data_IF_289442518943
#
_entry.id   IF_289442518943
#
_cell.length_a   1.000
_cell.length_b   1.000
_cell.length_c   1.000
_cell.angle_alpha   90.00
_cell.angle_beta   90.00
_cell.angle_gamma   90.00
#
_symmetry.space_group_name_H-M   'P 1'
#
loop_
_entity.id
_entity.type
_entity.pdbx_description
1 polymer ?
#
# COMPACT_ATOMS: atom_id res chain seq x y z
N UNK A 1 -6.47 -8.57 36.51
CA UNK A 1 -6.70 -8.25 35.46
C UNK A 1 -8.36 -8.20 35.34
N UNK A 2 -8.98 -9.92 35.67
CA UNK A 2 -9.84 -9.97 35.59
C UNK A 2 -11.29 -9.46 37.08
N UNK A 3 -10.65 -8.97 38.19
CA UNK A 3 -11.70 -8.57 38.92
C UNK A 3 -11.20 -7.05 39.03
N UNK A 4 -10.76 -6.53 37.90
CA UNK A 4 -10.19 -4.86 38.01
C UNK A 4 -11.35 -3.69 38.18
N UNK A 5 -11.23 -2.84 39.07
CA UNK A 5 -12.72 -1.79 39.31
C UNK A 5 -12.56 -1.74 37.63
N UNK A 6 -14.38 -1.69 37.02
CA UNK A 6 -14.73 -1.03 35.77
C UNK A 6 -14.41 -2.48 34.66
N UNK A 7 -14.54 -3.58 35.48
CA UNK A 7 -14.28 -4.80 34.17
C UNK A 7 -16.15 -5.18 34.58
N UNK A 8 -16.34 -5.10 32.95
CA UNK A 8 -17.64 -6.11 32.71
C UNK A 8 -17.50 -7.44 33.36
N UNK A 9 -18.49 -8.06 34.55
CA UNK A 9 -18.32 -8.93 35.16
C UNK A 9 -19.05 -9.81 34.11
N UNK A 10 -19.19 -11.53 34.01
CA UNK A 10 -20.39 -12.20 33.90
C UNK A 10 -20.33 -13.44 34.41
N UNK A 11 -20.85 -13.45 35.64
CA UNK A 11 -20.31 -14.59 37.03
C UNK A 11 -19.54 -13.90 37.33
N UNK A 12 -18.49 -14.97 38.18
CA UNK A 12 -17.36 -14.83 39.16
C UNK A 12 -16.21 -14.09 38.50
N UNK A 13 -15.83 -14.07 37.19
CA UNK A 13 -14.83 -12.91 36.67
C UNK A 13 -15.13 -12.61 35.35
N UNK A 14 -14.48 -11.30 34.77
CA UNK A 14 -14.64 -10.85 33.66
C UNK A 14 -13.90 -11.97 32.27
N UNK A 15 -12.69 -12.72 32.52
CA UNK A 15 -11.99 -13.53 31.42
C UNK A 15 -12.28 -13.52 30.41
N UNK A 16 -12.36 -13.94 29.36
CA UNK A 16 -12.91 -14.25 27.93
C UNK A 16 -11.29 -14.60 26.95
N UNK A 17 -11.44 -15.74 26.15
CA UNK A 17 -10.60 -16.29 25.25
C UNK A 17 -11.65 -16.22 23.50
N UNK A 18 -11.20 -17.05 22.79
CA UNK A 18 -11.61 -17.49 21.32
C UNK A 18 -12.95 -18.02 21.28
N UNK A 19 -12.50 -19.06 22.61
CA UNK A 19 -13.83 -19.80 22.61
C UNK A 19 -14.74 -19.32 23.70
N UNK A 20 -14.67 -17.97 23.57
CA UNK A 20 -15.95 -17.22 24.90
C UNK A 20 -15.47 -17.49 26.29
N UNK A 21 -16.25 -17.43 27.32
CA UNK A 21 -16.18 -17.13 28.69
C UNK A 21 -14.73 -18.42 29.29
N UNK A 22 -13.90 -17.69 30.01
CA UNK A 22 -12.98 -18.81 30.63
C UNK A 22 -14.04 -19.30 31.52
N UNK A 23 -14.13 -20.59 31.49
CA UNK A 23 -14.85 -21.31 32.70
C UNK A 23 -13.88 -21.41 33.99
N UNK A 24 -12.42 -21.69 33.74
CA UNK A 24 -11.59 -22.00 34.95
C UNK A 24 -10.30 -21.16 35.14
N UNK A 25 -10.74 -20.33 35.73
CA UNK A 25 -9.70 -18.98 36.12
C UNK A 25 -8.30 -19.46 36.57
N UNK A 26 -8.34 -20.48 37.91
CA UNK A 26 -7.29 -20.45 38.09
C UNK A 26 -6.06 -21.41 37.33
N UNK A 27 -6.82 -22.65 36.42
CA UNK A 27 -6.26 -22.99 34.92
C UNK A 27 -6.16 -21.82 34.07
N UNK A 28 -6.23 -20.80 33.69
CA UNK A 28 -5.79 -20.05 33.21
C UNK A 28 -4.79 -18.92 33.72
N UNK A 29 -4.68 -19.07 34.78
CA UNK A 29 -4.03 -17.73 35.99
C UNK A 29 -2.73 -18.79 35.95
N UNK A 30 -2.50 -20.00 36.39
CA UNK A 30 -1.58 -20.81 36.50
C UNK A 30 -0.60 -21.27 34.78
N UNK A 31 -1.82 -21.21 33.94
CA UNK A 31 -0.82 -21.91 32.57
C UNK A 31 -0.26 -20.51 32.23
N UNK A 32 -0.92 -19.11 32.31
CA UNK A 32 0.00 -18.01 32.41
C UNK A 32 1.07 -17.87 33.32
N UNK A 33 0.82 -18.22 34.23
CA UNK A 33 2.04 -17.93 35.37
C UNK A 33 3.04 -18.64 35.17
N UNK A 34 3.40 -20.04 35.04
CA UNK A 34 3.96 -20.94 34.42
C UNK A 34 4.77 -21.12 33.35
N UNK A 35 4.40 -19.76 32.01
CA UNK A 35 4.69 -20.08 31.32
C UNK A 35 5.71 -19.56 31.01
N UNK A 36 6.86 -20.34 30.35
CA UNK A 36 8.40 -20.07 30.55
C UNK A 36 8.59 -18.98 29.28
N UNK A 37 8.02 -18.64 28.43
CA UNK A 37 8.02 -17.87 26.98
C UNK A 37 7.77 -16.23 26.97
N UNK A 38 7.55 -15.60 26.23
CA UNK A 38 7.41 -14.06 26.39
C UNK A 38 5.62 -14.40 26.38
N UNK A 39 5.20 -13.49 27.48
CA UNK A 39 3.89 -12.98 27.84
C UNK A 39 3.69 -11.41 27.39
N UNK A 40 2.79 -10.99 26.29
CA UNK A 40 2.68 -9.45 26.50
C UNK A 40 1.40 -8.94 27.10
N UNK A 41 1.01 -7.98 27.51
CA UNK A 41 -0.16 -7.47 28.01
C UNK A 41 -0.56 -6.31 27.64
N UNK A 42 -0.76 -6.05 26.23
CA UNK A 42 -1.21 -4.96 25.24
C UNK A 42 -2.44 -4.50 26.10
N UNK A 43 -2.84 -3.19 25.88
CA UNK A 43 -4.52 -2.26 26.13
C UNK A 43 -5.14 -1.93 25.11
N UNK A 44 -6.39 -2.32 24.44
CA UNK A 44 -6.78 -1.61 23.41
C UNK A 44 -7.32 -0.95 23.67
N UNK A 45 -7.84 0.73 23.64
CA UNK A 45 -8.59 1.17 23.76
C UNK A 45 -9.59 2.02 22.66
N UNK A 46 -10.64 2.50 23.15
CA UNK A 46 -11.81 3.32 22.26
C UNK A 46 -12.49 4.45 22.83
N UNK A 47 -12.26 5.39 22.20
CA UNK A 47 -13.39 6.48 23.32
C UNK A 47 -14.94 5.96 23.17
N UNK A 48 -15.21 6.20 24.05
CA UNK A 48 -16.93 6.28 24.78
C UNK A 48 -17.56 6.44 23.85
N UNK A 49 -17.73 7.63 22.93
CA UNK A 49 -18.30 8.04 21.49
C UNK A 49 -18.88 7.14 20.38
N UNK A 50 -17.07 6.92 19.97
CA UNK A 50 -16.55 5.49 18.70
C UNK A 50 -17.11 4.43 19.63
N UNK A 51 -17.44 4.31 20.58
CA UNK A 51 -17.70 2.70 21.51
C UNK A 51 -19.01 2.75 20.90
N UNK A 52 -20.07 3.44 21.29
CA UNK A 52 -21.14 3.84 20.92
C UNK A 52 -21.77 3.90 19.97
N UNK A 53 -21.37 4.72 18.88
CA UNK A 53 -21.59 4.51 17.56
C UNK A 53 -20.94 3.49 16.78
N UNK A 54 -20.43 2.93 17.04
CA UNK A 54 -19.77 1.65 16.10
C UNK A 54 -20.02 0.27 17.22
N UNK A 55 -20.80 0.48 18.05
CA UNK A 55 -21.62 -1.41 18.75
C UNK A 55 -20.38 -1.89 19.40
N UNK A 56 -19.28 -1.27 20.15
CA UNK A 56 -18.20 -1.70 20.55
C UNK A 56 -18.92 -1.88 22.64
N UNK A 57 -19.52 -1.79 22.51
CA UNK A 57 -20.20 -1.49 24.49
C UNK A 57 -19.86 -2.60 25.20
N UNK A 58 -19.40 -3.66 24.83
CA UNK A 58 -19.74 -5.34 25.34
C UNK A 58 -18.97 -5.60 25.37
N UNK A 59 -18.36 -6.88 26.27
CA UNK A 59 -17.41 -7.84 26.12
C UNK A 59 -17.69 -8.33 24.85
N UNK A 60 -18.64 -8.98 24.29
CA UNK A 60 -18.98 -9.63 23.09
C UNK A 60 -18.53 -9.26 21.67
N UNK A 61 -19.06 -8.06 21.97
CA UNK A 61 -18.38 -7.58 20.67
C UNK A 61 -16.69 -7.07 20.42
N UNK A 62 -16.13 -6.84 21.56
CA UNK A 62 -14.72 -6.78 21.63
C UNK A 62 -13.94 -8.67 21.39
N UNK A 63 -14.64 -9.34 21.86
CA UNK A 63 -14.27 -11.11 21.78
C UNK A 63 -14.40 -11.26 20.07
N UNK A 64 -15.33 -10.83 19.10
CA UNK A 64 -15.20 -10.97 18.20
C UNK A 64 -14.54 -10.03 17.39
N UNK A 65 -14.52 -8.81 18.19
CA UNK A 65 -12.95 -7.89 16.94
C UNK A 65 -12.16 -8.66 17.37
N UNK A 66 -11.48 -9.37 18.31
CA UNK A 66 -10.25 -9.90 18.68
C UNK A 66 -9.85 -11.14 17.86
N UNK A 67 -11.01 -12.06 18.24
CA UNK A 67 -10.99 -13.05 17.28
C UNK A 67 -10.81 -13.32 15.79
N UNK A 68 -11.67 -11.85 15.09
CA UNK A 68 -11.35 -11.78 13.76
C UNK A 68 -9.94 -11.01 13.55
N UNK A 69 -9.68 -10.18 13.96
CA UNK A 69 -8.14 -9.69 13.93
C UNK A 69 -7.25 -10.91 14.59
N UNK A 70 -7.67 -11.74 14.61
CA UNK A 70 -6.58 -12.91 15.49
C UNK A 70 -5.24 -13.68 14.68
N UNK A 71 -5.55 -12.86 13.05
CA UNK A 71 -4.42 -13.94 12.16
C UNK A 71 -2.95 -12.10 12.19
N UNK A 72 -3.56 -11.45 12.51
CA UNK A 72 -3.10 -10.18 12.38
C UNK A 72 -2.06 -9.67 13.10
N UNK A 73 -2.89 -10.31 14.85
CA UNK A 73 -1.86 -10.13 16.11
C UNK A 73 -1.28 -11.34 15.99
N UNK A 74 -1.70 -13.07 15.39
CA UNK A 74 -0.36 -13.79 14.99
C UNK A 74 0.61 -13.52 14.23
N UNK A 75 0.93 -12.45 13.17
CA UNK A 75 1.95 -12.35 11.98
C UNK A 75 2.29 -11.03 12.80
N UNK A 76 1.82 -10.36 13.45
CA UNK A 76 2.51 -9.04 14.58
C UNK A 76 3.46 -8.89 15.51
N UNK A 77 3.02 -10.45 16.35
CA UNK A 77 3.74 -11.02 17.31
C UNK A 77 4.79 -12.04 17.14
N UNK A 78 4.47 -12.75 15.74
CA UNK A 78 5.81 -13.86 15.32
C UNK A 78 5.52 -15.51 16.01
N UNK A 79 3.77 -15.25 16.04
CA UNK A 79 3.49 -16.42 16.71
C UNK A 79 2.65 -17.23 15.35
N UNK A 80 3.10 -18.59 15.33
CA UNK A 80 1.83 -19.56 14.25
C UNK A 80 0.46 -19.14 15.09
N UNK A 81 -0.52 -19.21 14.02
CA UNK A 81 -1.69 -19.02 14.19
C UNK A 81 -2.39 -20.39 15.17
N UNK A 82 -2.20 -21.37 15.13
CA UNK A 82 -2.38 -22.21 15.52
C UNK A 82 -2.05 -22.22 16.95
N UNK A 83 -0.54 -21.71 17.39
CA UNK A 83 0.01 -21.44 18.92
C UNK A 83 -0.97 -20.59 19.47
N UNK A 84 -0.93 -19.51 18.95
CA UNK A 84 -1.71 -18.26 19.14
C UNK A 84 -2.61 -18.34 20.68
N UNK A 85 -2.43 -18.06 21.72
CA UNK A 85 -2.88 -18.19 22.98
C UNK A 85 -3.33 -16.58 23.41
N UNK A 86 -4.44 -16.33 23.76
CA UNK A 86 -4.92 -14.75 24.35
C UNK A 86 -6.20 -14.92 25.26
N UNK A 87 -6.04 -14.37 26.37
CA UNK A 87 -7.26 -14.06 27.12
C UNK A 87 -7.42 -12.44 27.09
N UNK A 88 -8.40 -11.85 27.45
CA UNK A 88 -8.97 -10.89 27.71
C UNK A 88 -9.95 -10.38 28.78
N UNK A 89 -9.81 -8.99 29.19
CA UNK A 89 -11.24 -8.61 29.91
C UNK A 89 -11.42 -7.23 29.53
N UNK A 90 -13.16 -6.76 29.36
CA UNK A 90 -13.19 -6.09 28.77
C UNK A 90 -13.81 -4.34 29.75
N UNK A 91 -13.59 -3.73 29.89
CA UNK A 91 -13.49 -2.79 31.12
C UNK A 91 -14.55 -0.89 30.39
N UNK A 92 -15.09 -0.92 31.07
CA UNK A 92 -16.18 0.69 31.14
C UNK A 92 -15.46 1.57 31.73
N UNK A 93 -14.94 2.72 31.20
CA UNK A 93 -14.75 3.81 31.76
C UNK A 93 -15.57 4.72 31.05
N UNK A 94 -15.97 6.12 32.16
CA UNK A 94 -16.42 7.18 31.96
C UNK A 94 -16.15 7.61 30.25
N UNK A 95 -14.64 8.03 29.68
CA UNK A 95 -14.74 8.21 28.70
C UNK A 95 -13.94 7.53 27.82
N UNK A 96 -14.12 6.37 28.33
CA UNK A 96 -13.48 5.62 27.42
C UNK A 96 -13.71 3.78 27.11
N UNK A 97 -14.13 3.01 26.75
CA UNK A 97 -13.81 1.53 26.77
C UNK A 97 -12.51 0.39 26.66
N UNK A 98 -12.05 -0.20 26.74
CA UNK A 98 -10.94 -0.44 26.84
C UNK A 98 -11.19 -2.49 27.31
N UNK A 99 -9.82 -3.41 26.57
CA UNK A 99 -9.76 -4.63 26.95
C UNK A 99 -8.49 -4.76 27.07
N UNK A 100 -8.03 -5.10 28.40
CA UNK A 100 -6.90 -5.92 28.51
C UNK A 100 -6.61 -7.06 28.23
N UNK A 101 -5.56 -7.59 27.55
CA UNK A 101 -5.27 -8.47 27.17
C UNK A 101 -4.07 -9.19 27.31
N UNK A 102 -4.02 -10.55 27.12
CA UNK A 102 -2.47 -11.55 27.47
C UNK A 102 -2.56 -12.11 26.33
N UNK A 103 -1.12 -11.77 25.86
CA UNK A 103 -0.87 -12.59 24.55
C UNK A 103 0.41 -13.48 24.75
N UNK A 104 0.32 -14.94 23.98
CA UNK A 104 1.29 -15.48 24.44
C UNK A 104 1.62 -16.98 23.22
N UNK A 105 2.66 -17.05 23.37
CA UNK A 105 2.47 -18.69 22.46
C UNK A 105 2.59 -20.02 23.29
N UNK A 106 1.94 -21.23 22.78
CA UNK A 106 1.83 -22.12 23.56
C UNK A 106 3.08 -22.74 23.39
N UNK A 107 3.96 -22.44 22.55
CA UNK A 107 5.80 -22.72 22.69
C UNK A 107 6.39 -21.90 23.20
N UNK A 108 6.80 -21.68 24.38
CA UNK A 108 7.95 -20.42 24.66
C UNK A 108 8.91 -20.06 23.90
N UNK A 109 9.26 -20.73 22.95
CA UNK A 109 10.38 -20.26 22.34
C UNK A 109 10.23 -19.54 21.25
N UNK A 110 8.92 -19.25 20.99
CA UNK A 110 8.17 -19.01 19.98
C UNK A 110 7.49 -16.79 20.42
N UNK A 111 7.62 -16.27 19.28
CA UNK A 111 6.95 -15.05 19.61
C UNK A 111 7.88 -13.93 19.83
N UNK A 112 7.94 -12.76 18.78
CA UNK A 112 8.90 -11.62 19.10
C UNK A 112 8.07 -10.39 18.70
N UNK A 113 8.13 -9.59 19.33
CA UNK A 113 7.34 -7.98 19.05
C UNK A 113 8.44 -7.11 18.70
N UNK A 114 7.91 -6.18 17.51
CA UNK A 114 8.84 -5.37 17.02
C UNK A 114 7.86 -4.10 17.30
N UNK A 115 8.07 -2.79 16.60
CA UNK A 115 7.75 -1.70 16.50
C UNK A 115 6.59 -1.73 15.35
N UNK A 116 6.98 -2.36 14.15
CA UNK A 116 6.39 -2.45 12.99
C UNK A 116 5.26 -3.56 13.50
N UNK A 117 5.50 -4.46 14.10
CA UNK A 117 4.37 -5.47 14.41
C UNK A 117 3.26 -4.93 15.11
N UNK A 118 3.66 -4.32 16.51
CA UNK A 118 2.77 -3.69 17.31
C UNK A 118 1.72 -2.74 16.28
N UNK A 119 2.20 -1.92 15.13
CA UNK A 119 1.85 -0.90 14.03
C UNK A 119 0.87 -1.95 13.25
N UNK A 120 1.47 -2.75 12.97
CA UNK A 120 0.47 -3.53 12.03
C UNK A 120 -0.80 -4.14 13.05
N UNK A 121 -0.68 -4.55 14.05
CA UNK A 121 -1.84 -4.84 15.09
C UNK A 121 -2.83 -3.83 15.64
N UNK A 122 -2.33 -2.59 15.54
CA UNK A 122 -2.91 -1.23 15.71
C UNK A 122 -3.92 -1.00 14.38
N UNK A 123 -3.37 -1.16 13.29
CA UNK A 123 -3.45 -1.28 12.35
C UNK A 123 -5.09 -1.72 11.84
N UNK A 124 -4.97 -2.96 12.01
CA UNK A 124 -5.91 -4.25 12.23
C UNK A 124 -6.73 -4.27 13.09
N UNK A 125 -6.94 -3.60 14.29
CA UNK A 125 -7.84 -3.23 15.00
C UNK A 125 -8.69 -2.11 14.37
N UNK A 126 -7.81 -1.09 14.20
CA UNK A 126 -8.49 0.39 13.69
C UNK A 126 -9.10 0.27 12.13
N UNK A 127 -8.63 -0.92 11.36
CA UNK A 127 -9.50 -0.61 9.95
C UNK A 127 -10.75 -1.67 10.26
N UNK A 128 -10.86 -2.08 11.08
CA UNK A 128 -12.24 -3.56 11.67
C UNK A 128 -12.87 -2.26 12.56
N UNK A 129 -13.02 -1.50 13.22
CA UNK A 129 -13.24 -0.71 14.33
C UNK A 129 -14.03 0.45 13.67
N UNK A 130 -13.18 0.79 12.52
CA UNK A 130 -13.15 2.09 12.12
C UNK A 130 -13.54 1.86 10.33
N UNK A 131 -14.19 1.02 10.30
CA UNK A 131 -14.39 0.34 8.60
C UNK A 131 -15.26 0.91 7.75
N UNK A 132 -16.47 1.64 8.03
CA UNK A 132 -17.37 2.63 7.65
C UNK A 132 -16.80 4.29 7.88
N UNK A 133 -16.44 4.37 8.92
CA UNK A 133 -15.61 5.88 8.48
C UNK A 133 -14.51 5.73 7.37
N UNK A 134 -13.93 4.92 7.38
CA UNK A 134 -12.64 4.07 6.32
C UNK A 134 -13.08 4.43 4.79
N UNK A 135 -14.69 3.52 5.08
CA UNK A 135 -15.38 3.83 3.78
C UNK A 135 -15.24 5.38 3.14
N UNK A 136 -15.83 6.29 3.84
CA UNK A 136 -15.99 7.31 3.42
C UNK A 136 -14.58 8.15 2.74
N UNK A 137 -13.58 7.69 3.48
CA UNK A 137 -12.52 8.29 2.89
C UNK A 137 -11.76 7.36 1.68
N UNK A 138 -12.62 6.36 1.59
CA UNK A 138 -11.78 5.55 0.27
C UNK A 138 -12.68 5.75 -0.85
N UNK A 139 -13.99 6.24 -1.11
CA UNK A 139 -15.19 7.17 -1.67
C UNK A 139 -14.50 8.35 -2.13
N UNK A 140 -14.29 8.93 -1.59
CA UNK A 140 -13.30 10.61 -1.69
C UNK A 140 -12.36 10.10 -2.61
N UNK A 141 -11.54 9.17 -2.01
CA UNK A 141 -9.99 8.79 -2.71
C UNK A 141 -10.51 8.36 -4.79
N UNK A 142 -11.72 7.32 -4.58
CA UNK A 142 -12.06 7.17 -5.96
C UNK A 142 -12.25 8.55 -6.81
N UNK A 143 -13.12 9.50 -6.36
CA UNK A 143 -13.55 10.16 -7.06
C UNK A 143 -12.57 11.16 -7.56
N UNK A 144 -11.72 11.35 -6.45
CA UNK A 144 -10.44 12.29 -6.74
C UNK A 144 -9.18 11.58 -8.56
N UNK A 145 -9.07 10.56 -7.90
CA UNK A 145 -8.34 9.55 -8.86
C UNK A 145 -9.05 9.18 -10.52
N UNK A 146 -10.57 9.90 -9.85
CA UNK A 146 -10.43 9.78 -11.31
C UNK A 146 -10.78 11.17 -11.80
N UNK A 147 -10.76 12.09 -11.46
CA UNK A 147 -10.43 13.25 -11.75
C UNK A 147 -9.50 14.17 -11.95
N UNK A 148 -8.10 13.64 -11.34
CA UNK A 148 -6.77 13.70 -11.53
C UNK A 148 -6.57 13.03 -12.83
N UNK A 149 -7.23 11.65 -12.67
CA UNK A 149 -6.70 10.64 -14.21
C UNK A 149 -7.25 11.88 -15.18
N UNK A 150 -8.59 12.24 -14.87
CA UNK A 150 -8.96 13.06 -16.41
C UNK A 150 -8.05 14.52 -16.59
N UNK A 151 -7.84 14.60 -15.67
CA UNK A 151 -7.20 16.33 -15.88
C UNK A 151 -5.46 16.31 -16.11
N UNK A 152 -4.76 15.45 -15.81
CA UNK A 152 -3.70 14.82 -15.70
C UNK A 152 -3.56 14.43 -17.09
N UNK A 153 -4.56 13.30 -17.85
CA UNK A 153 -5.13 13.40 -19.67
C UNK A 153 -4.81 13.97 -20.41
N UNK A 154 -5.96 15.09 -20.12
CA UNK A 154 -6.50 16.44 -20.69
C UNK A 154 -4.72 17.53 -20.70
N UNK A 155 -4.60 17.79 -19.80
CA UNK A 155 -3.60 18.62 -19.63
C UNK A 155 -2.02 18.40 -20.27
N UNK A 156 -1.91 16.63 -20.70
CA UNK A 156 -0.34 16.47 -21.09
C UNK A 156 -0.80 16.23 -22.23
N UNK A 157 -1.94 15.96 -23.06
CA UNK A 157 -2.51 15.94 -24.55
C UNK A 157 -1.98 17.59 -25.32
N UNK A 158 -2.33 18.37 -24.43
CA UNK A 158 -1.83 19.82 -24.58
C UNK A 158 -0.57 20.41 -24.32
N UNK A 159 -0.02 19.94 -23.32
CA UNK A 159 1.71 19.81 -23.40
C UNK A 159 2.01 19.27 -24.67
N UNK A 160 1.99 18.34 -24.80
CA UNK A 160 2.62 17.30 -26.04
C UNK A 160 2.38 18.35 -27.25
N UNK A 161 1.64 18.92 -27.35
CA UNK A 161 1.40 20.05 -28.24
C UNK A 161 1.84 20.99 -28.50
N UNK A 162 1.84 21.26 -27.40
CA UNK A 162 2.87 22.81 -27.11
C UNK A 162 4.18 22.63 -27.12
N UNK A 163 5.05 21.71 -27.16
CA UNK A 163 6.66 20.80 -27.31
C UNK A 163 6.35 20.36 -28.47
N UNK A 164 5.71 19.88 -29.37
CA UNK A 164 5.69 19.30 -30.70
C UNK A 164 6.01 20.87 -31.25
N UNK A 165 5.17 22.01 -31.22
CA UNK A 165 5.44 23.38 -31.42
C UNK A 165 6.15 24.08 -30.73
N UNK A 166 7.17 23.62 -29.84
CA UNK A 166 8.42 24.33 -29.48
C UNK A 166 8.11 25.51 -28.35
N UNK A 167 6.58 25.49 -27.77
CA UNK A 167 6.72 26.60 -26.80
C UNK A 167 6.83 26.21 -25.33
N UNK A 168 7.61 25.15 -24.72
CA UNK A 168 7.62 24.60 -23.30
C UNK A 168 9.25 23.88 -23.73
N UNK A 169 10.03 24.32 -22.56
CA UNK A 169 11.14 23.89 -22.47
C UNK A 169 11.81 23.44 -20.90
N UNK A 170 12.34 22.37 -20.63
CA UNK A 170 12.96 22.36 -19.31
C UNK A 170 14.36 21.82 -19.20
N UNK A 171 14.55 22.87 -19.60
CA UNK A 171 16.36 22.40 -19.62
C UNK A 171 17.27 21.83 -18.77
N UNK A 172 16.70 21.86 -16.90
CA UNK A 172 17.47 21.31 -16.39
C UNK A 172 17.26 19.61 -16.12
N UNK A 173 15.71 19.12 -16.52
CA UNK A 173 15.25 17.99 -16.56
C UNK A 173 15.59 17.09 -17.93
N UNK A 174 15.87 17.63 -19.03
CA UNK A 174 16.18 17.95 -20.61
C UNK A 174 17.74 17.05 -20.53
N UNK A 175 18.49 18.14 -19.40
CA UNK A 175 20.26 17.95 -19.02
C UNK A 175 20.20 16.54 -18.41
N UNK A 176 19.21 16.31 -17.45
CA UNK A 176 19.51 14.99 -16.73
C UNK A 176 18.83 14.07 -17.17
N UNK A 177 17.94 13.83 -17.67
CA UNK A 177 17.83 12.93 -18.96
C UNK A 177 18.75 12.27 -19.70
N UNK A 178 19.33 13.36 -20.63
CA UNK A 178 20.71 13.07 -20.98
C UNK A 178 21.89 12.12 -20.19
N UNK A 179 21.89 13.42 -19.62
CA UNK A 179 23.21 12.26 -18.54
C UNK A 179 22.73 11.07 -17.69
N UNK A 180 21.37 10.79 -17.84
CA UNK A 180 21.24 9.46 -17.26
C UNK A 180 21.37 8.63 -18.59
N UNK A 181 21.04 8.75 -19.74
CA UNK A 181 21.20 8.39 -20.98
C UNK A 181 22.30 8.06 -21.28
N UNK A 182 23.34 8.63 -20.96
CA UNK A 182 24.76 8.45 -20.93
C UNK A 182 25.12 7.36 -20.35
N UNK A 183 24.65 7.42 -18.70
CA UNK A 183 25.31 6.89 -17.38
C UNK A 183 24.81 5.34 -17.59
N UNK A 184 23.31 5.06 -18.11
CA UNK A 184 23.21 3.98 -18.41
C UNK A 184 23.49 3.01 -19.57
N UNK A 185 23.86 3.41 -20.52
CA UNK A 185 24.66 3.23 -21.95
C UNK A 185 25.71 2.85 -20.92
N UNK A 186 26.87 2.98 -20.38
CA UNK A 186 27.93 2.69 -19.95
C UNK A 186 27.61 1.85 -18.78
N UNK A 187 26.92 1.57 -17.98
CA UNK A 187 26.19 0.50 -17.07
C UNK A 187 26.04 -1.15 -17.74
N UNK A 188 26.99 -1.96 -17.15
CA UNK A 188 26.77 -3.20 -17.35
C UNK A 188 25.88 -4.08 -16.12
N UNK A 189 25.38 -4.96 -16.80
CA UNK A 189 24.21 -5.99 -16.40
C UNK A 189 22.43 -5.01 -16.01
N UNK A 190 22.03 -5.97 -14.87
CA UNK A 190 20.32 -5.53 -15.41
C UNK A 190 19.96 -3.46 -14.26
N UNK A 191 19.29 -3.50 -15.70
CA UNK A 191 19.11 -1.42 -15.93
C UNK A 191 17.88 -1.42 -14.82
N UNK A 192 17.59 -1.76 -13.65
CA UNK A 192 16.42 -1.56 -12.87
C UNK A 192 17.19 -0.46 -11.65
N UNK A 193 16.52 -0.01 -11.11
CA UNK A 193 17.15 1.02 -9.72
C UNK A 193 17.53 0.25 -8.87
N UNK A 194 16.93 -0.84 -8.39
CA UNK A 194 18.17 -1.54 -6.88
C UNK A 194 19.37 -2.00 -7.68
N UNK A 195 19.61 -2.44 -8.50
CA UNK A 195 20.42 -3.07 -9.57
C UNK A 195 21.57 -1.68 -9.45
N UNK A 196 21.59 -0.61 -10.21
CA UNK A 196 22.20 0.62 -10.62
C UNK A 196 22.98 0.70 -9.58
N UNK A 197 24.16 1.54 -9.90
CA UNK A 197 25.47 2.40 -9.52
C UNK A 197 24.71 3.31 -8.62
N UNK A 198 25.89 3.46 -7.20
CA UNK A 198 25.11 4.93 -6.29
C UNK A 198 25.13 6.13 -6.81
N UNK A 199 25.98 6.41 -7.90
CA UNK A 199 26.28 7.49 -8.68
C UNK A 199 24.79 7.93 -9.98
N UNK A 200 24.71 6.86 -10.03
CA UNK A 200 23.13 6.69 -11.04
C UNK A 200 22.18 6.63 -9.93
N UNK A 201 21.68 5.77 -9.44
CA UNK A 201 20.64 5.94 -8.25
C UNK A 201 20.17 7.68 -8.02
N UNK A 202 21.54 8.26 -7.58
CA UNK A 202 21.15 10.20 -7.37
C UNK A 202 20.82 10.69 -8.28
N UNK A 203 21.15 10.08 -9.49
CA UNK A 203 20.63 11.05 -10.49
C UNK A 203 19.36 10.35 -10.75
N UNK A 204 18.85 8.93 -11.10
CA UNK A 204 17.39 8.95 -11.21
C UNK A 204 16.43 9.65 -9.76
N UNK A 205 16.88 9.85 -8.71
CA UNK A 205 16.25 10.32 -7.62
C UNK A 205 16.34 11.70 -8.17
N UNK A 206 17.04 12.76 -8.30
CA UNK A 206 16.76 13.84 -8.90
C UNK A 206 16.16 14.32 -9.93
N UNK A 207 16.09 13.17 -10.92
CA UNK A 207 15.45 13.29 -11.99
C UNK A 207 13.87 13.35 -11.28
N UNK A 208 13.31 12.15 -10.39
CA UNK A 208 12.05 12.36 -9.97
C UNK A 208 11.61 13.17 -8.99
N UNK A 209 12.24 14.39 -8.10
CA UNK A 209 12.51 15.53 -7.55
C UNK A 209 12.17 16.43 -8.19
N UNK A 210 12.82 16.60 -9.47
CA UNK A 210 12.62 17.68 -10.34
C UNK A 210 11.30 17.17 -11.13
N UNK A 211 10.53 15.88 -11.11
CA UNK A 211 9.49 16.17 -11.89
C UNK A 211 8.21 16.20 -11.03
N UNK A 212 9.02 16.16 -9.69
CA UNK A 212 7.99 16.17 -7.84
C UNK A 212 7.88 17.83 -8.03
N UNK A 213 8.60 18.68 -8.56
CA UNK A 213 8.65 20.72 -8.45
C UNK A 213 7.56 20.94 -9.57
N UNK A 214 6.77 20.20 -10.74
CA UNK A 214 5.47 20.43 -11.22
C UNK A 214 4.53 20.54 -10.71
N UNK A 215 3.41 21.46 -10.51
CA UNK A 215 2.62 22.24 -9.68
C UNK A 215 1.72 21.15 -9.69
N UNK A 216 1.35 20.08 -10.75
CA UNK A 216 0.48 19.00 -11.11
C UNK A 216 0.73 17.78 -10.09
N UNK A 217 2.07 17.64 -10.55
CA UNK A 217 2.87 15.89 -9.93
C UNK A 217 2.84 16.64 -7.79
N UNK A 218 3.14 17.78 -7.79
CA UNK A 218 2.95 17.90 -6.46
C UNK A 218 1.78 18.42 -5.95
N UNK A 219 0.96 18.50 -6.44
CA UNK A 219 -0.63 18.46 -6.09
C UNK A 219 -0.90 16.80 -5.65
N UNK A 220 -0.91 16.34 -6.68
CA UNK A 220 -1.02 14.37 -6.43
C UNK A 220 -0.28 14.12 -5.48
N UNK A 221 1.02 14.11 -5.34
CA UNK A 221 1.59 13.79 -4.11
C UNK A 221 1.16 14.53 -2.84
N UNK A 222 0.56 15.61 -2.59
CA UNK A 222 0.57 16.05 -1.27
C UNK A 222 -1.15 15.36 -0.78
N UNK A 223 -1.49 15.26 -2.13
CA UNK A 223 -3.20 14.46 -1.44
C UNK A 223 -2.66 13.42 -1.35
N UNK A 224 -1.95 12.51 -1.78
CA UNK A 224 -1.25 11.36 -1.53
C UNK A 224 -0.77 11.25 0.06
N UNK A 225 -0.39 11.82 0.09
CA UNK A 225 0.29 12.20 1.53
C UNK A 225 -0.77 12.37 2.54
N UNK A 226 -2.01 13.33 2.78
CA UNK A 226 -3.21 13.62 3.09
C UNK A 226 -4.01 12.52 2.93
N UNK A 227 -4.38 11.58 2.23
CA UNK A 227 -5.12 10.15 2.20
C UNK A 227 -4.69 9.34 3.11
N UNK A 228 -3.03 8.70 3.14
CA UNK A 228 -2.21 8.17 3.96
C UNK A 228 -2.31 8.65 5.43
N UNK A 229 -2.20 9.79 5.58
CA UNK A 229 -2.34 10.52 7.06
C UNK A 229 -3.92 10.25 7.25
N UNK A 230 -4.85 10.51 6.66
CA UNK A 230 -6.39 9.92 7.25
C UNK A 230 -6.40 9.12 7.86
N UNK A 231 -5.81 7.86 6.89
CA UNK A 231 -5.86 6.45 7.32
C UNK A 231 -5.10 5.88 8.66
N UNK A 232 -3.97 6.78 8.84
CA UNK A 232 -3.49 6.80 9.88
C UNK A 232 -4.03 7.36 11.18
N UNK A 233 -4.82 8.43 10.99
CA UNK A 233 -5.65 9.01 11.84
C UNK A 233 -6.27 7.95 12.66
N UNK A 234 -6.75 7.55 12.40
CA UNK A 234 -7.93 6.71 12.50
C UNK A 234 -7.20 4.82 13.87
N UNK A 235 -5.74 5.02 13.69
CA UNK A 235 -4.96 4.30 14.94
C UNK A 235 -3.85 4.75 15.03
N UNK A 236 -3.65 5.78 14.62
CA UNK A 236 -2.40 6.32 15.49
C UNK A 236 -2.03 7.87 15.76
N UNK A 237 -1.70 8.71 16.67
CA UNK A 237 -1.77 9.95 16.66
C UNK A 237 -0.29 10.18 16.12
N UNK A 238 0.66 9.46 15.83
CA UNK A 238 1.73 9.89 14.99
C UNK A 238 1.55 9.90 13.95
N UNK A 239 1.84 10.86 12.82
CA UNK A 239 1.82 11.08 11.58
C UNK A 239 2.89 10.14 10.76
N UNK A 240 3.13 9.54 10.06
CA UNK A 240 4.20 9.31 8.75
C UNK A 240 4.54 10.58 8.63
N UNK A 241 6.15 10.85 8.34
CA UNK A 241 6.28 11.66 7.75
C UNK A 241 6.45 11.91 5.80
N UNK A 242 6.48 12.90 5.78
CA UNK A 242 6.27 12.98 4.10
C UNK A 242 7.55 13.03 3.66
N UNK A 243 7.94 12.06 2.88
CA UNK A 243 9.02 11.99 2.12
C UNK A 243 8.73 12.67 0.80
N UNK A 244 10.31 13.21 0.11
CA UNK A 244 10.25 13.02 -0.98
C UNK A 244 9.93 12.29 -1.92
N UNK A 245 9.16 12.56 -3.31
CA UNK A 245 8.69 11.09 -4.27
C UNK A 245 9.79 10.20 -4.46
N UNK A 246 10.83 10.56 -4.83
CA UNK A 246 12.22 9.53 -5.26
C UNK A 246 12.69 8.84 -4.37
N UNK A 247 12.39 8.77 -2.31
CA UNK A 247 12.43 8.40 -1.79
C UNK A 247 11.32 7.59 -0.88
N UNK A 248 10.29 8.08 -1.16
CA UNK A 248 8.90 6.69 -1.24
C UNK A 248 9.01 5.97 -1.67
N UNK A 249 8.73 4.36 -1.09
CA UNK A 249 8.99 3.26 -0.99
C UNK A 249 7.76 3.34 -1.96
N UNK A 250 6.53 3.04 -1.78
CA UNK A 250 5.16 3.32 -2.70
C UNK A 250 5.44 3.56 -4.22
N UNK A 251 6.61 4.60 -4.63
CA UNK A 251 6.74 4.95 -5.88
C UNK A 251 8.29 4.40 -6.63
N UNK A 252 8.41 3.26 -5.99
CA UNK A 252 9.54 2.44 -6.39
C UNK A 252 8.91 2.54 -8.34
N UNK A 253 7.73 2.38 -8.67
CA UNK A 253 7.22 2.22 -10.06
C UNK A 253 7.66 3.63 -10.63
N UNK A 254 8.16 4.86 -10.01
CA UNK A 254 7.93 5.85 -10.61
C UNK A 254 10.05 6.07 -10.99
N UNK A 255 10.74 5.69 -10.35
CA UNK A 255 12.11 5.34 -10.54
C UNK A 255 12.07 4.40 -11.41
N UNK A 256 11.46 2.98 -11.66
CA UNK A 256 11.80 2.28 -12.59
C UNK A 256 11.01 3.17 -13.90
N UNK A 257 10.13 4.07 -13.66
CA UNK A 257 10.11 4.32 -15.24
C UNK A 257 10.77 5.62 -15.95
N UNK A 258 11.53 6.43 -15.30
CA UNK A 258 12.31 6.47 -15.17
C UNK A 258 13.50 6.28 -15.97
N UNK A 259 13.84 4.90 -15.98
CA UNK A 259 14.60 4.42 -16.18
C UNK A 259 14.61 3.93 -17.44
N UNK A 260 13.67 3.26 -17.78
CA UNK A 260 13.19 2.92 -18.49
C UNK A 260 12.40 3.70 -20.47
N UNK A 261 11.36 4.93 -19.70
CA UNK A 261 12.07 5.94 -20.85
C UNK A 261 13.53 6.51 -21.49
N UNK A 262 13.92 6.68 -20.25
CA UNK A 262 15.16 7.16 -20.51
C UNK A 262 16.23 5.92 -21.71
N UNK A 263 16.06 5.06 -21.61
CA UNK A 263 16.49 3.55 -22.35
C UNK A 263 16.18 4.00 -23.50
N UNK A 264 14.70 3.79 -23.66
CA UNK A 264 13.95 4.16 -24.96
C UNK A 264 14.44 5.15 -26.07
N UNK A 265 14.75 6.31 -25.19
CA UNK A 265 15.79 7.46 -25.78
C UNK A 265 16.91 7.19 -25.93
N UNK A 266 17.75 6.00 -25.68
CA UNK A 266 18.64 5.83 -26.27
C UNK A 266 18.87 4.58 -27.00
N UNK A 267 17.39 4.22 -27.86
CA UNK A 267 17.35 2.81 -28.50
C UNK A 267 16.68 3.28 -29.37
N UNK A 268 16.59 4.98 -29.78
CA UNK A 268 15.64 5.35 -30.69
C UNK A 268 14.52 4.64 -31.28
N UNK A 269 13.10 3.97 -30.34
CA UNK A 269 12.42 3.55 -30.66
C UNK A 269 11.02 4.43 -30.58
N UNK A 270 10.56 4.37 -31.54
CA UNK A 270 9.15 5.20 -31.38
C UNK A 270 8.16 4.63 -30.58
N UNK A 271 7.12 5.30 -29.75
CA UNK A 271 6.09 4.90 -28.87
C UNK A 271 5.61 3.28 -29.86
N UNK A 272 5.86 1.86 -29.27
CA UNK A 272 4.93 1.12 -29.46
C UNK A 272 3.62 0.92 -28.84
N UNK A 273 2.12 2.13 -29.25
CA UNK A 273 0.80 1.58 -29.01
C UNK A 273 0.54 -0.12 -29.58
N UNK A 274 1.24 -0.86 -28.56
CA UNK A 274 0.35 -1.96 -28.39
C UNK A 274 1.69 -3.32 -27.95
N UNK A 275 1.48 -3.21 -26.19
CA UNK A 275 2.06 -4.28 -25.50
C UNK A 275 1.17 -4.23 -24.58
N UNK A 276 -0.36 -4.46 -24.61
CA UNK A 276 -1.05 -5.26 -24.31
C UNK A 276 -1.01 -6.96 -23.61
N UNK A 277 -0.79 -6.98 -22.01
CA UNK A 277 -0.75 -8.29 -21.57
C UNK A 277 0.69 -9.16 -21.88
N UNK A 278 1.57 -9.34 -20.94
CA UNK A 278 1.78 -10.45 -19.73
C UNK A 278 1.72 -10.10 -18.45
N UNK A 279 0.69 -10.76 -17.75
CA UNK A 279 0.69 -10.79 -16.28
C UNK A 279 1.75 -11.34 -15.72
N UNK A 280 1.99 -11.18 -14.69
CA UNK A 280 3.10 -11.90 -13.61
C UNK A 280 2.28 -13.79 -13.50
N UNK A 281 2.45 -14.50 -13.71
CA UNK A 281 2.15 -15.51 -13.12
C UNK A 281 3.46 -16.22 -12.38
N UNK A 282 3.22 -16.51 -11.18
CA UNK A 282 4.09 -16.69 -9.91
C UNK A 282 4.48 -18.60 -10.86
N UNK A 283 6.15 -18.71 -10.69
CA UNK A 283 6.27 -19.71 -11.28
C UNK A 283 6.72 -20.23 -9.74
N UNK A 284 6.09 -21.29 -9.49
CA UNK A 284 6.21 -22.46 -8.25
C UNK A 284 6.85 -23.88 -8.66
N UNK A 285 8.27 -24.29 -8.19
CA UNK A 285 8.54 -25.39 -8.51
C UNK A 285 9.36 -26.22 -9.19
N UNK A 286 10.85 -26.83 -9.43
CA UNK A 286 11.84 -27.50 -10.23
C UNK A 286 11.12 -28.94 -10.29
N UNK A 287 11.69 -29.50 -11.61
CA UNK A 287 11.45 -30.53 -11.92
C UNK A 287 11.76 -32.26 -11.38
N UNK A 288 10.58 -33.18 -12.09
CA UNK A 288 10.76 -34.49 -11.63
C UNK A 288 11.04 -35.09 -13.63
N UNK A 289 12.43 -35.54 -13.92
CA UNK A 289 12.96 -36.84 -14.67
C UNK A 289 11.91 -37.28 -15.84
N UNK A 290 12.29 -37.60 -16.64
CA UNK A 290 13.24 -38.13 -17.77
C UNK A 290 12.94 -39.25 -18.70
N UNK A 291 13.13 -39.84 -19.83
CA UNK A 291 12.69 -40.81 -20.38
C UNK A 291 12.73 -40.16 -22.06
N UNK A 292 13.69 -40.48 -22.46
CA UNK A 292 14.57 -40.46 -24.02
C UNK A 292 14.05 -41.83 -24.69
N UNK A 293 14.11 -42.27 -25.34
CA UNK A 293 14.82 -41.43 -27.00
C UNK A 293 13.71 -41.73 -28.15
N UNK A 294 14.61 -41.26 -29.31
CA UNK A 294 14.35 -41.39 -31.07
C UNK A 294 13.81 -40.27 -32.07
N UNK A 295 14.21 -39.62 -32.46
CA UNK A 295 15.53 -40.28 -33.76
C UNK A 295 15.05 -40.05 -35.19
N UNK A 296 15.62 -39.17 -36.06
CA UNK A 296 15.54 -39.07 -37.27
C UNK A 296 15.46 -37.72 -38.00
N UNK A 297 16.61 -36.98 -39.09
CA UNK A 297 16.50 -35.81 -40.02
C UNK A 297 15.49 -35.42 -40.89
N UNK A 298 15.24 -34.62 -41.15
CA UNK A 298 14.78 -34.29 -42.40
C UNK A 298 15.36 -32.61 -42.22
N UNK A 299 15.68 -31.37 -43.69
CA UNK A 299 16.67 -30.50 -43.22
C UNK A 299 16.33 -28.99 -44.02
N UNK A 300 17.20 -28.21 -43.29
CA UNK A 300 17.04 -26.84 -43.97
C UNK A 300 15.90 -25.85 -44.35
N UNK A 301 15.78 -24.81 -43.57
CA UNK A 301 15.63 -23.68 -44.03
C UNK A 301 16.31 -22.35 -43.08
N UNK A 302 16.98 -21.85 -44.16
CA UNK A 302 17.74 -20.73 -43.66
C UNK A 302 17.07 -19.86 -43.01
N UNK A 303 17.45 -19.26 -41.88
CA UNK A 303 17.78 -17.95 -41.27
C UNK A 303 19.00 -16.84 -41.36
N UNK A 304 18.85 -16.33 -42.12
CA UNK A 304 20.50 -15.22 -42.37
C UNK A 304 20.00 -14.89 -41.04
N UNK A 305 21.21 -14.91 -40.37
CA UNK A 305 21.14 -13.94 -38.96
C UNK A 305 21.46 -12.40 -39.46
N UNK A 306 20.82 -11.71 -40.08
CA UNK A 306 20.92 -10.26 -39.83
C UNK A 306 20.82 -9.31 -38.40
N UNK A 307 22.19 -9.68 -38.32
CA UNK A 307 22.96 -9.24 -37.52
C UNK A 307 22.20 -7.03 -37.43
N UNK A 308 20.95 -6.90 -37.16
CA UNK A 308 20.61 -5.81 -37.54
C UNK A 308 21.53 -5.06 -36.38
N UNK A 309 22.39 -4.13 -37.00
CA UNK A 309 23.65 -2.93 -36.99
C UNK A 309 22.79 -1.96 -36.26
N UNK A 310 22.70 -1.74 -35.12
CA UNK A 310 22.17 -0.67 -34.49
C UNK A 310 23.12 0.72 -34.86
N UNK A 311 22.53 1.37 -35.35
CA UNK A 311 23.29 2.37 -36.22
C UNK A 311 22.48 3.55 -35.18
N UNK A 312 23.31 3.94 -34.34
CA UNK A 312 23.05 4.94 -33.38
C UNK A 312 23.19 6.73 -34.21
N UNK A 313 22.32 6.95 -33.94
CA UNK A 313 21.80 8.54 -34.30
C UNK A 313 21.84 9.07 -32.85
N UNK A 314 22.77 10.17 -32.95
CA UNK A 314 22.78 11.45 -32.06
C UNK A 314 21.35 11.79 -31.75
N UNK A 315 21.03 11.60 -30.45
CA UNK A 315 20.01 12.04 -29.66
C UNK A 315 19.51 13.62 -29.92
N UNK A 316 18.94 13.98 -30.91
CA UNK A 316 18.46 15.26 -30.49
C UNK A 316 17.77 15.70 -29.45
N UNK A 317 17.75 17.28 -29.09
CA UNK A 317 17.01 17.93 -28.35
C UNK A 317 15.65 17.64 -28.13
N UNK A 318 14.47 17.33 -29.57
CA UNK A 318 13.41 16.81 -29.31
C UNK A 318 13.01 15.63 -29.19
N UNK A 319 13.79 14.40 -29.53
CA UNK A 319 14.07 13.24 -28.87
C UNK A 319 14.19 13.30 -27.22
N UNK A 320 14.79 13.92 -26.61
CA UNK A 320 14.79 14.33 -25.07
C UNK A 320 13.54 15.24 -24.48
N UNK A 321 13.39 15.88 -25.17
CA UNK A 321 11.91 16.77 -25.29
C UNK A 321 10.85 16.01 -24.99
N UNK A 322 10.62 15.00 -25.85
CA UNK A 322 9.85 13.49 -26.02
C UNK A 322 9.87 13.02 -24.77
N UNK A 323 11.21 12.31 -24.25
CA UNK A 323 11.34 11.63 -23.42
C UNK A 323 10.74 12.66 -22.13
N UNK A 324 10.50 13.39 -21.57
CA UNK A 324 10.39 14.12 -20.97
C UNK A 324 8.90 14.25 -20.53
N UNK A 325 8.40 14.41 -21.82
CA UNK A 325 6.96 14.71 -21.99
C UNK A 325 6.61 12.71 -21.63
N UNK A 326 7.32 11.84 -22.03
CA UNK A 326 7.02 10.44 -21.73
C UNK A 326 6.73 10.25 -20.32
N UNK A 327 7.82 10.60 -19.47
CA UNK A 327 7.90 10.87 -17.86
C UNK A 327 6.48 11.34 -17.08
N UNK A 328 6.15 12.78 -17.84
CA UNK A 328 4.92 13.43 -17.12
C UNK A 328 3.63 12.54 -17.28
N UNK A 329 3.67 12.06 -18.62
CA UNK A 329 2.68 11.19 -18.82
C UNK A 329 2.57 9.92 -18.00
N UNK A 330 3.49 9.20 -18.49
CA UNK A 330 3.78 7.79 -17.08
C UNK A 330 3.37 8.15 -15.88
N UNK A 331 3.91 9.01 -14.99
CA UNK A 331 3.67 9.65 -14.31
C UNK A 331 2.36 9.77 -13.06
N UNK A 332 1.24 10.54 -14.56
CA UNK A 332 -0.26 10.63 -13.83
C UNK A 332 -0.79 8.77 -13.94
N UNK A 333 -0.29 7.77 -14.74
CA UNK A 333 -0.66 6.79 -14.72
C UNK A 333 -0.09 5.86 -13.53
N UNK A 334 1.07 6.00 -13.24
CA UNK A 334 1.49 5.93 -11.65
C UNK A 334 0.85 5.88 -10.47
N UNK A 335 0.22 7.35 -10.64
CA UNK A 335 -0.45 7.74 -9.70
C UNK A 335 -1.79 7.32 -9.71
N UNK A 336 -2.26 7.49 -10.66
CA UNK A 336 -3.57 6.40 -10.74
C UNK A 336 -3.72 4.76 -10.65
N UNK A 337 -2.97 4.80 -10.89
CA UNK A 337 -1.66 2.96 -10.40
C UNK A 337 -1.89 2.91 -8.87
N UNK A 338 -1.51 3.98 -8.45
CA UNK A 338 -0.68 3.73 -6.98
C UNK A 338 -2.07 4.50 -5.82
N UNK A 339 -2.99 5.47 -6.09
CA UNK A 339 -4.08 5.44 -5.80
C UNK A 339 -4.93 4.58 -5.79
N UNK A 340 -4.99 3.50 -7.08
CA UNK A 340 -6.03 2.43 -7.07
C UNK A 340 -5.28 0.84 -6.46
N UNK A 341 -3.98 0.87 -6.34
CA UNK A 341 -3.15 0.24 -6.05
C UNK A 341 -3.64 -0.77 -4.33
N UNK A 342 -3.68 -1.81 -4.19
CA UNK A 342 -3.41 -2.93 -3.37
C UNK A 342 -2.58 -2.28 -2.40
N UNK A 343 -1.93 -1.57 -2.06
CA UNK A 343 -1.12 -0.99 -1.26
C UNK A 343 -1.54 -0.79 -0.10
N UNK A 344 -2.57 0.44 -0.26
CA UNK A 344 -3.88 0.55 0.13
C UNK A 344 -5.07 -0.19 0.54
N UNK A 345 -5.15 -0.98 -0.44
CA UNK A 345 -6.64 -2.03 -0.43
C UNK A 345 -6.51 -3.23 -0.30
N UNK A 346 -4.72 -3.99 -0.76
CA UNK A 346 -5.02 -5.48 -0.70
C UNK A 346 -4.73 -6.11 0.81
N UNK A 347 -5.14 -5.46 1.67
CA UNK A 347 -5.18 -5.63 3.17
C UNK A 347 -6.67 -6.10 3.78
N UNK A 348 -7.88 -5.52 2.53
CA UNK A 348 -9.39 -6.04 2.61
C UNK A 348 -9.80 -5.88 1.41
N UNK A 349 -10.39 -7.06 1.00
CA UNK A 349 -11.31 -7.25 -0.51
C UNK A 349 -12.37 -6.88 0.22
N UNK A 350 -13.01 -5.55 -0.50
CA UNK A 350 -14.81 -5.78 -0.60
C UNK A 350 -15.11 -5.34 -1.96
N UNK A 351 -15.59 -6.51 -2.62
CA UNK A 351 -16.46 -7.01 -3.99
C UNK A 351 -16.98 -5.31 -4.18
N UNK A 352 -17.06 -5.59 -5.73
CA UNK A 352 -17.91 -4.39 -6.50
C UNK A 352 -19.25 -4.61 -6.02
N UNK A 353 -20.09 -6.48 -6.06
CA UNK A 353 -21.46 -6.29 -5.76
C UNK A 353 -21.92 -5.74 -4.12
N UNK A 354 -20.88 -5.75 -3.18
CA UNK A 354 -21.11 -5.17 -1.59
C UNK A 354 -20.95 -3.74 -1.63
N UNK A 355 -20.22 -2.93 -2.73
CA UNK A 355 -19.47 -1.42 -2.64
C UNK A 355 -21.40 -1.15 -3.26
N UNK A 356 -21.83 -1.82 -4.25
CA UNK A 356 -23.48 -1.26 -4.98
C UNK A 356 -24.08 -1.51 -3.83
N UNK A 357 -24.21 -2.33 -3.01
CA UNK A 357 -25.59 -2.68 -2.31
C UNK A 357 -25.35 -1.50 -1.19
N UNK A 358 -24.15 -0.86 -0.92
CA UNK A 358 -23.82 0.17 0.62
C UNK A 358 -24.52 1.42 -0.32
N UNK A 359 -24.35 1.91 -1.73
CA UNK A 359 -24.27 2.50 -2.30
C UNK A 359 -25.91 2.77 -2.09
N UNK A 360 -26.65 1.31 -2.45
CA UNK A 360 -28.12 1.56 -2.94
C UNK A 360 -28.95 1.93 -1.43
N UNK A 361 -27.89 1.16 -0.08
CA UNK A 361 -28.15 1.60 0.79
C UNK A 361 -28.51 2.87 1.68
N UNK A 362 -27.61 3.46 1.14
CA UNK A 362 -27.68 5.02 1.54
C UNK A 362 -28.63 6.02 0.62
N UNK A 363 -28.76 5.80 -0.74
CA UNK A 363 -30.07 5.65 -1.40
C UNK A 363 -31.46 5.69 -0.96
N UNK A 364 -31.20 4.96 -0.43
CA UNK A 364 -32.56 4.59 0.69
C UNK A 364 -32.96 4.75 1.50
N UNK A 365 -31.73 5.77 2.19
CA UNK A 365 -31.95 6.43 3.73
C UNK A 365 -31.73 7.85 3.47
N UNK A 366 -31.98 8.19 2.08
CA UNK A 366 -32.34 9.71 1.90
C UNK A 366 -31.34 10.64 1.40
N UNK A 367 -30.09 9.89 1.17
CA UNK A 367 -28.78 10.08 0.37
C UNK A 367 -28.95 10.81 -0.95
N UNK A 368 -28.55 11.65 -1.13
CA UNK A 368 -28.30 11.94 -2.81
C UNK A 368 -27.12 11.31 -3.14
N UNK A 369 -27.10 10.29 -4.86
CA UNK A 369 -25.99 10.44 -5.17
C UNK A 369 -24.33 10.82 -5.17
N UNK A 370 -24.83 12.19 -5.01
CA UNK A 370 -23.67 13.04 -4.98
C UNK A 370 -23.73 13.99 -3.35
N UNK A 371 -24.37 12.93 -2.53
CA UNK A 371 -24.05 14.25 -1.37
C UNK A 371 -22.90 13.90 -0.50
N UNK A 372 -22.71 15.53 -0.61
CA UNK A 372 -21.47 16.16 -0.53
C UNK A 372 -21.46 16.49 1.06
N UNK A 373 -21.02 15.96 2.45
CA UNK A 373 -20.21 16.98 3.40
C UNK A 373 -19.36 17.55 2.84
N UNK A 374 -19.37 18.70 2.87
CA UNK A 374 -18.53 20.11 2.79
C UNK A 374 -17.45 19.72 3.97
N UNK A 375 -16.16 19.74 3.38
CA UNK A 375 -15.68 19.76 4.42
C UNK A 375 -15.25 20.96 5.13
N UNK A 376 -15.25 21.41 6.32
CA UNK A 376 -15.80 22.75 6.89
C UNK A 376 -13.85 23.65 6.89
N UNK A 377 -13.79 24.42 6.02
CA UNK A 377 -12.61 25.26 5.62
C UNK A 377 -12.40 25.97 7.04
N UNK A 378 -12.05 25.57 8.45
CA UNK A 378 -10.88 26.02 9.10
C UNK A 378 -10.25 27.02 8.94
N UNK A 379 -10.67 28.06 8.85
CA UNK A 379 -9.80 29.48 9.17
C UNK A 379 -8.57 29.09 9.69
N UNK A 380 -7.71 29.68 9.07
CA UNK A 380 -6.39 30.25 9.64
C UNK A 380 -6.86 31.62 10.26
N UNK A 381 -6.20 31.48 11.59
CA UNK A 381 -5.73 32.97 12.12
C UNK A 381 -5.03 32.68 13.14
#
# INVERSE_FOLDING_TARGET
>A
MSHRPGVQMDGEHGLWCARGKVRNLSQAVRGVAEHTGSVWTPVVAIRREDAERLGYNDAESWRLLVCACAPEIARGYKIPLEHLRWYAAFHRKEDSVHIHMVVFSSDPKEGYLTRQGIQQVKSAFGRRIFQQDLLHVYEQKTEYRDALGRDAERTMAELIAQMETGQIQNENLERLVLELAQRLHNTQGKKVYGYLPPKTKVLVDAIVDELAKDQRVAAAYNLWNQMREEVCRTYSEQLPERLPLSKQKEFKAVRNMVIRETLRLGRCEPPTTDEVVHGFTPSSTPPAQSGMPHGVHHPQQKVTHHQRTQTHRAVSHADTARCVLQLFHNMGRIFREQSASDAIQACLHIDRKRRRMLREKRMALGHKADDHEEIPQHSQR
#
